data_IF_818824441520
#
_entry.id   IF_818824441520
#
_cell.length_a   1.000
_cell.length_b   1.000
_cell.length_c   1.000
_cell.angle_alpha   90.00
_cell.angle_beta   90.00
_cell.angle_gamma   90.00
#
_symmetry.space_group_name_H-M   'P 1'
#
loop_
_entity.id
_entity.type
_entity.pdbx_description
1 polymer ?
#
# COMPACT_ATOMS: atom_id res chain seq x y z
N UNK A 1 -17.34 65.65 -21.82
CA UNK A 1 -17.08 64.47 -21.31
C UNK A 1 -16.13 65.34 -19.81
N UNK A 2 -16.65 64.75 -18.88
CA UNK A 2 -16.10 65.32 -17.41
C UNK A 2 -14.81 64.35 -17.55
N UNK A 3 -14.02 65.30 -16.90
CA UNK A 3 -12.31 65.14 -16.75
C UNK A 3 -12.08 64.41 -15.38
N UNK A 4 -11.56 62.99 -15.46
CA UNK A 4 -11.62 62.07 -14.07
C UNK A 4 -10.58 62.40 -13.41
N UNK A 5 -10.44 62.74 -12.41
CA UNK A 5 -9.67 63.42 -11.45
C UNK A 5 -8.28 62.11 -11.15
N UNK A 6 -7.11 62.56 -11.24
CA UNK A 6 -6.04 62.12 -11.46
C UNK A 6 -5.76 61.73 -9.78
N UNK A 7 -6.19 62.04 -8.79
CA UNK A 7 -6.42 61.41 -7.74
C UNK A 7 -7.15 60.18 -7.36
N UNK A 8 -8.14 60.25 -8.19
CA UNK A 8 -8.82 58.83 -8.01
C UNK A 8 -7.91 57.21 -8.86
N UNK A 9 -7.06 57.92 -9.61
CA UNK A 9 -6.19 57.03 -10.73
C UNK A 9 -5.34 56.39 -9.90
N UNK A 10 -4.64 57.17 -9.28
CA UNK A 10 -3.49 57.08 -8.42
C UNK A 10 -4.21 56.42 -6.71
N UNK A 11 -5.38 56.08 -6.59
CA UNK A 11 -5.75 55.45 -4.98
C UNK A 11 -6.09 53.74 -5.80
N UNK A 12 -6.63 54.01 -6.80
CA UNK A 12 -7.64 52.66 -7.65
C UNK A 12 -6.15 52.10 -8.16
N UNK A 13 -4.75 52.10 -8.50
CA UNK A 13 -3.52 51.79 -8.62
C UNK A 13 -2.91 51.31 -7.42
N UNK A 14 -3.19 51.91 -6.70
CA UNK A 14 -2.13 51.42 -5.05
C UNK A 14 -3.20 50.36 -4.74
N UNK A 15 -4.83 50.26 -4.34
CA UNK A 15 -5.70 48.98 -3.63
C UNK A 15 -5.34 47.88 -4.92
N UNK A 16 -5.66 47.97 -6.17
CA UNK A 16 -5.05 47.14 -6.80
C UNK A 16 -4.00 45.99 -6.97
N UNK A 17 -2.69 47.12 -6.30
CA UNK A 17 -1.09 46.41 -6.34
C UNK A 17 -0.99 45.93 -4.63
N UNK A 18 -1.65 46.43 -3.82
CA UNK A 18 -1.83 45.48 -2.46
C UNK A 18 -2.99 44.30 -2.74
N UNK A 19 -3.79 44.07 -3.15
CA UNK A 19 -5.12 43.41 -3.42
C UNK A 19 -3.89 42.31 -4.19
N UNK A 20 -3.39 42.54 -4.89
CA UNK A 20 -2.07 41.38 -5.83
C UNK A 20 -1.59 41.00 -4.76
N UNK A 21 -0.60 41.54 -3.68
CA UNK A 21 0.43 41.19 -2.99
C UNK A 21 -0.48 40.23 -1.87
N UNK A 22 -1.85 40.42 -1.49
CA UNK A 22 -2.25 39.83 -0.60
C UNK A 22 -2.28 38.18 -0.94
N UNK A 23 -3.28 38.31 -2.22
CA UNK A 23 -3.55 36.79 -2.99
C UNK A 23 -2.15 36.22 -3.28
N UNK A 24 -0.52 36.49 -2.94
CA UNK A 24 0.15 35.73 -3.55
C UNK A 24 0.86 35.44 -1.94
N UNK A 25 0.21 35.78 -1.12
CA UNK A 25 0.96 35.43 0.49
C UNK A 25 -0.13 34.04 1.10
N UNK A 26 -1.23 34.21 0.45
CA UNK A 26 -2.00 32.79 0.72
C UNK A 26 -1.77 31.29 0.01
N UNK A 27 -0.71 31.64 -1.48
CA UNK A 27 -0.84 30.31 -2.09
C UNK A 27 0.85 29.68 -1.29
N UNK A 28 1.53 30.18 -0.95
CA UNK A 28 2.71 29.55 -0.14
C UNK A 28 2.31 28.35 0.65
N UNK A 29 1.47 28.09 0.87
CA UNK A 29 0.86 27.09 2.07
C UNK A 29 -0.13 25.75 1.73
N UNK A 30 -0.33 25.51 0.39
CA UNK A 30 -0.82 24.51 -0.47
C UNK A 30 0.49 23.76 -1.24
N UNK A 31 1.69 24.00 -0.96
CA UNK A 31 2.67 23.13 -1.23
C UNK A 31 2.84 21.86 -0.21
N UNK A 32 2.41 21.73 0.43
CA UNK A 32 2.61 20.16 1.48
C UNK A 32 2.66 19.15 1.22
N UNK A 33 4.03 19.03 0.78
CA UNK A 33 5.39 17.60 0.83
C UNK A 33 4.47 16.23 0.67
N UNK A 34 4.42 16.37 -1.20
CA UNK A 34 4.53 15.32 -1.43
C UNK A 34 6.14 14.86 -1.59
N UNK A 35 6.83 15.97 -1.59
CA UNK A 35 8.47 15.31 -1.81
C UNK A 35 9.28 15.20 -0.59
N UNK A 36 8.99 14.52 0.87
CA UNK A 36 9.36 13.86 1.53
C UNK A 36 8.90 12.38 1.44
N UNK A 37 8.31 11.69 0.69
CA UNK A 37 8.22 10.25 1.13
C UNK A 37 9.57 9.68 0.70
N UNK A 38 10.21 8.87 1.85
CA UNK A 38 10.74 7.74 1.45
C UNK A 38 11.19 6.67 0.89
N UNK A 39 11.12 6.45 -0.45
CA UNK A 39 11.14 5.47 -1.30
C UNK A 39 12.18 3.86 -0.70
N UNK A 40 11.45 2.97 -0.73
CA UNK A 40 11.79 1.64 -0.56
C UNK A 40 11.38 0.84 -1.35
N UNK A 41 12.18 -0.04 -2.64
CA UNK A 41 12.34 -0.79 -2.72
C UNK A 41 12.25 -2.69 -2.59
N UNK A 42 10.99 -2.45 -2.51
CA UNK A 42 10.97 -4.28 -2.47
C UNK A 42 10.91 -4.99 -3.80
N UNK A 43 12.43 -5.73 -3.77
CA UNK A 43 12.48 -6.69 -4.40
C UNK A 43 13.95 -5.85 -5.58
N UNK A 44 14.15 -6.22 -6.75
CA UNK A 44 14.72 -5.69 -7.66
C UNK A 44 15.65 -6.78 -8.69
N UNK A 45 16.90 -6.38 -8.86
CA UNK A 45 17.90 -7.33 -9.53
C UNK A 45 17.37 -7.22 -10.77
N UNK A 46 17.57 -8.53 -11.76
CA UNK A 46 17.24 -8.67 -13.50
C UNK A 46 16.86 -9.67 -13.50
N UNK A 47 16.34 -10.01 -14.89
CA UNK A 47 15.20 -11.08 -15.04
C UNK A 47 15.72 -13.00 -15.00
N UNK A 48 17.16 -12.71 -14.63
CA UNK A 48 17.56 -13.82 -14.70
C UNK A 48 17.73 -14.07 -12.50
N UNK A 49 18.16 -13.20 -12.06
CA UNK A 49 18.61 -13.01 -10.62
C UNK A 49 17.57 -12.17 -10.08
N UNK A 50 16.31 -12.57 -10.15
CA UNK A 50 15.53 -11.30 -8.89
C UNK A 50 15.95 -11.21 -7.43
N UNK A 51 15.67 -9.99 -7.10
CA UNK A 51 16.23 -9.99 -5.61
C UNK A 51 14.93 -9.62 -4.75
N UNK A 52 15.02 -10.63 -3.33
CA UNK A 52 13.85 -10.69 -2.52
C UNK A 52 14.62 -10.02 -1.22
N UNK A 53 14.87 -8.86 -1.07
CA UNK A 53 15.00 -8.22 -0.17
C UNK A 53 14.43 -6.60 -0.29
N UNK A 54 14.37 -6.16 0.51
CA UNK A 54 14.05 -4.24 0.80
C UNK A 54 15.34 -3.66 0.66
N UNK A 55 15.02 -2.72 -0.44
CA UNK A 55 16.20 -1.45 -0.60
C UNK A 55 15.87 0.10 0.12
N UNK A 56 16.20 0.49 0.79
CA UNK A 56 17.26 0.49 1.97
C UNK A 56 16.33 -0.73 2.76
N UNK A 57 17.58 -1.45 3.27
CA UNK A 57 16.71 -2.69 4.77
C UNK A 57 16.16 -1.74 6.25
N UNK A 58 17.38 -0.62 6.17
CA UNK A 58 16.48 0.07 7.31
C UNK A 58 16.30 1.75 7.04
N UNK A 59 14.79 1.81 7.55
CA UNK A 59 15.04 3.69 7.25
C UNK A 59 14.60 4.46 8.60
N UNK A 60 15.28 5.82 8.60
CA UNK A 60 14.97 6.88 9.85
C UNK A 60 14.39 7.92 8.91
N UNK A 61 12.75 7.91 10.09
CA UNK A 61 12.65 9.32 9.20
C UNK A 61 11.93 10.02 10.73
N UNK A 62 11.52 10.98 10.68
CA UNK A 62 10.65 11.92 11.64
C UNK A 62 8.69 11.15 11.70
N UNK A 63 8.56 11.63 12.77
CA UNK A 63 7.46 11.20 13.13
C UNK A 63 6.59 12.27 12.19
N UNK A 64 5.39 12.39 11.42
CA UNK A 64 4.27 12.65 9.90
C UNK A 64 4.88 12.54 8.63
N UNK A 65 6.40 11.52 8.80
CA UNK A 65 6.70 11.54 7.49
C UNK A 65 6.38 10.01 6.67
N UNK A 66 6.31 10.10 5.46
CA UNK A 66 5.76 8.94 4.98
C UNK A 66 7.17 8.36 4.34
N UNK A 67 6.46 6.52 4.13
CA UNK A 67 7.52 5.76 3.27
C UNK A 67 6.88 4.96 2.31
N UNK A 68 7.56 4.79 1.00
CA UNK A 68 6.47 4.49 0.33
C UNK A 68 7.35 3.26 -0.52
N UNK A 69 6.51 2.32 -0.50
CA UNK A 69 7.26 0.75 -0.96
C UNK A 69 6.60 0.51 -2.62
N UNK A 70 7.82 0.44 -3.45
CA UNK A 70 7.35 -0.04 -4.70
C UNK A 70 7.63 -1.66 -5.34
N UNK A 71 7.45 -2.07 -6.33
CA UNK A 71 7.79 -3.08 -6.63
C UNK A 71 8.85 -3.17 -7.67
N UNK A 72 10.34 -2.87 -8.65
CA UNK A 72 10.64 -2.70 -9.35
C UNK A 72 11.70 -4.43 -9.86
N UNK A 73 11.11 -5.20 -9.31
CA UNK A 73 11.57 -6.13 -9.89
C UNK A 73 11.13 -6.90 -11.43
N UNK A 74 12.27 -6.94 -12.43
CA UNK A 74 11.76 -7.09 -13.56
C UNK A 74 11.21 -8.06 -14.21
N UNK A 75 10.78 -9.29 -13.38
CA UNK A 75 9.90 -10.51 -13.55
C UNK A 75 8.19 -10.58 -12.61
N UNK A 76 7.55 -10.65 -13.21
CA UNK A 76 6.47 -11.23 -12.73
C UNK A 76 6.38 -11.69 -11.06
N UNK A 77 7.17 -10.78 -10.02
CA UNK A 77 6.75 -11.79 -9.12
C UNK A 77 6.68 -10.73 -7.99
N UNK A 78 5.38 -11.00 -6.77
CA UNK A 78 5.03 -10.48 -6.12
C UNK A 78 5.62 -10.25 -5.17
N UNK A 79 5.73 -8.35 -3.62
CA UNK A 79 6.40 -8.84 -2.98
C UNK A 79 5.11 -8.35 -2.19
N UNK A 80 5.40 -8.22 -0.70
CA UNK A 80 4.39 -7.53 0.11
C UNK A 80 5.31 -6.66 1.38
N UNK A 81 4.55 -5.54 1.95
CA UNK A 81 4.50 -4.79 3.06
C UNK A 81 4.06 -5.20 3.87
N UNK A 82 4.31 -6.05 5.13
CA UNK A 82 3.33 -6.59 6.07
C UNK A 82 3.77 -6.19 7.30
N UNK A 83 3.44 -5.13 8.39
CA UNK A 83 3.54 -4.97 9.71
C UNK A 83 2.70 -5.43 10.52
N UNK A 84 3.23 -6.71 11.40
CA UNK A 84 2.51 -7.25 12.72
C UNK A 84 3.28 -6.93 14.13
N UNK A 85 2.06 -6.81 15.34
CA UNK A 85 2.25 -6.56 16.29
C UNK A 85 2.95 -8.38 16.80
N UNK A 86 2.42 -9.23 16.47
CA UNK A 86 2.62 -10.92 16.66
C UNK A 86 2.66 -11.30 16.01
N UNK A 87 3.34 -12.58 15.58
CA UNK A 87 3.41 -13.67 14.85
C UNK A 87 2.28 -14.45 14.23
N UNK A 88 1.47 -14.19 15.18
CA UNK A 88 0.02 -14.65 15.36
C UNK A 88 -0.66 -14.19 14.22
N UNK A 89 -0.92 -13.19 13.85
CA UNK A 89 -1.38 -12.47 12.49
C UNK A 89 -0.92 -12.46 10.95
N UNK A 90 0.43 -13.53 11.20
CA UNK A 90 0.56 -13.71 10.01
C UNK A 90 0.05 -14.60 9.19
N UNK A 91 -0.57 -14.56 7.89
CA UNK A 91 -1.91 -15.20 7.68
C UNK A 91 -1.21 -16.36 7.05
N UNK A 92 -2.36 -17.34 6.98
CA UNK A 92 -1.62 -18.54 6.37
C UNK A 92 -2.43 -17.77 4.78
N UNK A 93 -1.26 -18.45 3.90
CA UNK A 93 -1.01 -17.94 2.26
C UNK A 93 -1.98 -18.50 1.78
N UNK A 94 -1.90 -19.87 1.46
CA UNK A 94 -2.72 -20.65 1.19
C UNK A 94 -3.19 -21.80 1.55
N UNK A 95 -4.53 -22.59 1.76
CA UNK A 95 -5.11 -23.61 2.46
C UNK A 95 -5.65 -24.18 1.22
N UNK A 96 -5.16 -25.48 0.73
CA UNK A 96 -5.69 -26.52 0.01
C UNK A 96 -5.98 -27.11 0.90
N UNK A 97 -7.55 -27.86 0.31
CA UNK A 97 -8.41 -29.07 0.70
C UNK A 97 -9.42 -29.76 -0.29
N UNK A 98 -9.21 -31.11 0.30
CA UNK A 98 -10.77 -31.80 -0.92
C UNK A 98 -11.90 -31.42 -0.72
N UNK A 99 -12.56 -31.50 -1.77
CA UNK A 99 -14.37 -31.04 -1.95
C UNK A 99 -14.72 -31.98 -2.91
N UNK A 100 -15.95 -32.54 -2.43
CA UNK A 100 -16.78 -33.00 -3.58
C UNK A 100 -17.29 -31.84 -4.79
N UNK A 101 -16.36 -32.80 -5.73
CA UNK A 101 -16.96 -32.16 -7.78
C UNK A 101 -18.08 -31.24 -7.25
N UNK A 102 -19.32 -31.62 -7.03
CA UNK A 102 -20.74 -30.73 -6.81
C UNK A 102 -20.48 -29.90 -6.03
N UNK A 103 -19.66 -29.25 -4.84
CA UNK A 103 -19.33 -28.36 -3.85
C UNK A 103 -18.93 -27.13 -4.62
N UNK A 104 -20.14 -25.91 -4.24
CA UNK A 104 -19.72 -24.66 -4.72
C UNK A 104 -18.95 -23.95 -3.67
N UNK A 105 -18.10 -23.03 -4.26
CA UNK A 105 -17.46 -22.21 -3.40
C UNK A 105 -17.86 -20.69 -3.96
N UNK A 106 -18.20 -19.93 -2.74
CA UNK A 106 -18.41 -18.14 -2.69
C UNK A 106 -16.78 -17.67 -1.90
N UNK A 107 -16.49 -16.57 -2.68
CA UNK A 107 -15.82 -15.82 -1.58
C UNK A 107 -16.57 -15.14 -0.63
N UNK A 108 -15.61 -15.12 0.48
CA UNK A 108 -16.38 -14.65 1.70
C UNK A 108 -15.67 -13.66 2.24
N UNK A 109 -14.75 -12.80 1.03
CA UNK A 109 -14.25 -11.58 1.74
C UNK A 109 -15.24 -10.77 0.27
N UNK A 110 -15.61 -9.50 1.14
CA UNK A 110 -16.23 -8.88 0.16
C UNK A 110 -15.09 -7.73 -0.68
N UNK A 111 -15.58 -7.82 -2.15
CA UNK A 111 -14.36 -7.29 -2.88
C UNK A 111 -13.41 -8.25 -2.90
N UNK A 112 -12.93 -9.23 -2.88
CA UNK A 112 -12.19 -10.22 -3.07
C UNK A 112 -12.40 -11.09 -4.68
N UNK A 113 -11.82 -10.50 -5.36
CA UNK A 113 -12.80 -11.10 -6.76
C UNK A 113 -11.87 -12.69 -6.96
N UNK A 114 -10.88 -13.15 -5.69
CA UNK A 114 -10.45 -14.06 -5.65
C UNK A 114 -11.22 -15.57 -5.45
N UNK A 115 -11.74 -16.01 -6.79
CA UNK A 115 -12.11 -16.80 -7.34
C UNK A 115 -11.32 -18.06 -6.43
N UNK A 116 -12.35 -19.43 -5.54
CA UNK A 116 -11.04 -20.31 -5.39
C UNK A 116 -10.11 -21.06 -7.00
N UNK A 117 -9.09 -20.97 -6.39
CA UNK A 117 -8.18 -22.07 -7.85
C UNK A 117 -8.33 -23.21 -8.17
N UNK A 118 -9.34 -24.10 -8.81
CA UNK A 118 -9.63 -25.08 -8.66
C UNK A 118 -8.12 -26.04 -9.30
N UNK A 119 -7.50 -26.78 -8.93
CA UNK A 119 -6.33 -27.56 -8.95
C UNK A 119 -6.64 -29.07 -8.89
N UNK A 120 -6.44 -29.80 -9.87
CA UNK A 120 -6.67 -31.77 -10.23
C UNK A 120 -5.66 -31.73 -9.22
N UNK A 121 -5.68 -32.52 -8.24
CA UNK A 121 -4.28 -33.15 -7.67
C UNK A 121 -3.98 -34.58 -7.71
N UNK A 122 -2.89 -34.68 -8.32
CA UNK A 122 -2.83 -36.56 -9.21
C UNK A 122 -3.20 -37.26 -7.93
N UNK A 123 -3.83 -38.26 -8.42
CA UNK A 123 -4.71 -39.08 -7.38
C UNK A 123 -5.95 -39.09 -6.98
N UNK A 124 -6.38 -37.76 -7.07
CA UNK A 124 -7.77 -37.63 -6.54
C UNK A 124 -9.12 -38.16 -7.78
N UNK A 125 -9.98 -39.08 -6.88
CA UNK A 125 -10.83 -39.83 -7.42
C UNK A 125 -11.31 -38.75 -8.29
N UNK A 126 -12.50 -39.30 -9.45
CA UNK A 126 -13.52 -38.39 -9.93
C UNK A 126 -14.26 -37.56 -9.58
N UNK A 127 -14.60 -38.60 -8.16
CA UNK A 127 -15.69 -37.63 -7.42
C UNK A 127 -15.01 -36.29 -5.72
N UNK A 128 -14.09 -35.96 -6.31
CA UNK A 128 -13.73 -35.00 -5.69
C UNK A 128 -12.86 -33.99 -6.34
N UNK A 129 -12.66 -32.99 -6.23
CA UNK A 129 -11.53 -31.53 -6.70
C UNK A 129 -10.54 -30.86 -5.29
N UNK A 130 -9.67 -30.42 -5.36
CA UNK A 130 -8.97 -30.00 -4.67
C UNK A 130 -9.08 -28.53 -5.15
N UNK A 131 -9.47 -27.54 -3.89
CA UNK A 131 -9.68 -26.20 -3.57
C UNK A 131 -8.74 -25.43 -3.05
N UNK A 132 -7.83 -24.61 -3.66
CA UNK A 132 -6.66 -23.93 -3.24
C UNK A 132 -7.47 -22.75 -2.76
N UNK A 133 -7.87 -21.69 -1.83
CA UNK A 133 -7.89 -20.73 -1.45
C UNK A 133 -6.66 -19.77 -1.03
N UNK A 134 -6.87 -18.68 -1.57
CA UNK A 134 -5.66 -17.64 -1.12
C UNK A 134 -6.39 -17.06 0.19
N UNK A 135 -5.82 -16.43 1.07
CA UNK A 135 -6.24 -15.84 2.22
C UNK A 135 -5.80 -14.06 1.67
N UNK A 136 -7.11 -13.78 1.71
CA UNK A 136 -7.40 -12.08 0.75
C UNK A 136 -6.61 -10.86 2.17
N UNK A 137 -6.65 -11.35 3.01
CA UNK A 137 -5.55 -10.52 3.94
C UNK A 137 -4.00 -10.88 3.71
N UNK A 138 -3.52 -11.37 2.94
CA UNK A 138 -2.03 -12.23 2.18
C UNK A 138 -1.92 -11.24 0.97
N UNK A 139 -3.13 -10.82 -0.33
CA UNK A 139 -2.83 -10.66 -1.35
C UNK A 139 -3.59 -9.10 -1.56
N UNK A 140 -4.42 -8.77 -0.43
CA UNK A 140 -5.06 -7.91 -1.03
C UNK A 140 -5.01 -6.32 0.21
N UNK A 141 -4.89 -4.83 0.35
CA UNK A 141 -4.15 -4.20 1.19
C UNK A 141 -5.43 -3.91 2.22
N UNK A 142 -4.50 -4.12 3.65
CA UNK A 142 -5.65 -4.65 4.48
C UNK A 142 -5.24 -4.14 5.67
N UNK A 143 -6.15 -3.76 7.17
CA UNK A 143 -5.21 -3.44 8.34
C UNK A 143 -6.56 -4.37 9.53
N UNK A 144 -5.70 -4.37 10.69
CA UNK A 144 -6.31 -4.77 11.71
C UNK A 144 -6.07 -4.12 13.01
N UNK A 145 -7.87 -3.72 13.23
CA UNK A 145 -7.40 -2.72 14.38
C UNK A 145 -6.78 -3.10 15.46
N UNK A 146 -6.78 -2.44 16.86
CA UNK A 146 -5.34 -2.76 17.41
C UNK A 146 -6.28 -4.40 18.56
N UNK A 147 -7.65 -4.48 18.80
CA UNK A 147 -7.92 -6.29 18.62
C UNK A 147 -7.39 -6.65 17.89
N UNK A 148 -6.83 -7.08 16.79
CA UNK A 148 -7.35 -7.75 15.91
C UNK A 148 -8.27 -8.60 15.35
N UNK A 149 -9.12 -7.86 15.21
CA UNK A 149 -10.80 -8.62 15.46
C UNK A 149 -11.40 -7.67 14.14
N UNK A 150 -11.37 -6.42 13.82
CA UNK A 150 -11.78 -5.73 12.65
C UNK A 150 -11.51 -5.42 11.88
N UNK A 151 -11.73 -5.48 10.81
CA UNK A 151 -10.51 -6.05 9.28
C UNK A 151 -11.29 -4.84 8.47
N UNK A 152 -10.67 -4.07 7.69
CA UNK A 152 -10.36 -2.63 6.89
C UNK A 152 -9.89 -3.35 5.85
N UNK A 153 -10.35 -3.32 4.52
CA UNK A 153 -9.97 -3.33 3.27
C UNK A 153 -9.57 -1.90 2.97
N UNK A 154 -8.17 -1.75 2.55
CA UNK A 154 -7.53 -0.45 1.61
C UNK A 154 -7.78 -0.53 0.08
N UNK A 155 -8.11 0.65 -0.38
CA UNK A 155 -7.86 0.34 -2.37
C UNK A 155 -6.61 -0.12 -2.25
N UNK A 156 -6.52 -0.20 -3.79
CA UNK A 156 -5.20 -0.71 -4.40
C UNK A 156 -4.51 1.09 -4.50
N UNK A 157 -2.92 0.69 -4.49
CA UNK A 157 -2.09 1.82 -4.29
C UNK A 157 -2.64 2.69 -2.67
N UNK A 158 -2.84 2.32 -1.96
CA UNK A 158 -3.68 3.48 -1.03
C UNK A 158 -2.67 4.14 -0.22
N UNK A 159 -2.94 5.39 0.57
CA UNK A 159 -2.02 5.49 1.30
C UNK A 159 -2.68 5.83 2.61
N UNK A 160 -1.65 5.04 3.81
CA UNK A 160 -2.29 4.60 5.12
C UNK A 160 -1.86 5.76 5.98
N UNK A 161 -2.50 6.22 6.80
CA UNK A 161 -1.37 6.69 8.16
C UNK A 161 -1.97 5.50 9.35
N UNK A 162 -0.73 5.46 9.88
CA UNK A 162 -0.11 4.05 10.64
C UNK A 162 -0.12 4.85 12.09
N UNK A 163 -0.68 5.36 13.34
CA UNK A 163 -0.62 5.43 14.76
C UNK A 163 0.53 4.22 15.23
N UNK A 164 0.57 2.90 15.10
CA UNK A 164 1.34 2.34 15.66
C UNK A 164 0.35 1.31 16.61
N UNK A 165 -1.10 1.50 16.90
CA UNK A 165 -1.70 0.68 17.45
C UNK A 165 -2.52 -0.63 16.56
N UNK A 166 -1.75 -0.73 15.21
CA UNK A 166 -2.75 -1.89 14.45
C UNK A 166 -2.14 -2.70 14.98
N UNK A 167 -2.73 -3.91 14.98
CA UNK A 167 -2.29 -5.55 15.37
C UNK A 167 -1.98 -6.10 13.54
N UNK A 168 -1.57 -5.63 12.41
CA UNK A 168 -1.55 -5.92 11.27
C UNK A 168 -1.76 -5.24 10.16
N UNK A 169 -0.82 -4.55 9.58
CA UNK A 169 -1.28 -3.69 7.99
C UNK A 169 -0.46 -4.52 7.50
N UNK A 170 -1.13 -5.00 5.98
CA UNK A 170 -0.46 -4.89 4.64
C UNK A 170 -1.11 -4.64 3.43
N UNK A 171 0.13 -3.83 2.91
CA UNK A 171 0.30 -3.58 1.33
C UNK A 171 -0.58 -4.42 0.64
N UNK A 172 -1.03 -5.77 0.92
CA UNK A 172 -1.38 -6.68 -0.44
C UNK A 172 -0.08 -6.80 -1.62
N UNK A 173 -0.34 -7.70 -2.16
CA UNK A 173 0.82 -8.06 -3.68
C UNK A 173 1.35 -6.75 -4.28
N UNK A 174 2.40 -6.45 -3.94
CA UNK A 174 2.81 -5.54 -5.05
C UNK A 174 3.67 -6.21 -6.28
N UNK A 175 2.84 -5.90 -7.06
CA UNK A 175 3.22 -5.98 -8.41
C UNK A 175 4.36 -5.14 -9.09
N UNK A 176 4.97 -5.68 -9.85
CA UNK A 176 6.00 -4.82 -10.76
C UNK A 176 4.89 -4.05 -11.51
N UNK A 177 5.25 -2.59 -12.12
CA UNK A 177 4.38 -2.16 -12.89
C UNK A 177 3.70 -2.85 -14.27
N UNK A 178 2.39 -3.03 -14.86
CA UNK A 178 2.19 -3.82 -15.79
C UNK A 178 1.92 -5.17 -15.99
N UNK A 179 2.61 -5.64 -14.64
CA UNK A 179 2.76 -7.61 -14.44
C UNK A 179 1.71 -7.76 -13.55
N UNK A 180 1.21 -6.86 -13.02
CA UNK A 180 -0.11 -7.74 -12.51
C UNK A 180 -1.16 -8.83 -13.01
N UNK A 181 -1.44 -10.06 -12.21
CA UNK A 181 -2.56 -10.43 -12.91
C UNK A 181 -3.80 -10.28 -13.57
N UNK A 182 -4.16 -10.83 -15.16
CA UNK A 182 -5.55 -9.93 -15.40
C UNK A 182 -6.80 -9.77 -14.37
N UNK A 183 -6.75 -10.57 -13.21
CA UNK A 183 -7.67 -10.57 -12.43
C UNK A 183 -7.51 -10.38 -11.24
N UNK A 184 -6.03 -9.86 -10.88
CA UNK A 184 -5.38 -9.23 -9.96
C UNK A 184 -5.66 -7.91 -9.43
N UNK A 185 -5.64 -7.59 -8.58
CA UNK A 185 -5.22 -6.15 -8.34
C UNK A 185 -4.42 -5.37 -8.34
N UNK A 186 -4.15 -4.83 -9.26
CA UNK A 186 -2.84 -3.62 -10.00
C UNK A 186 -2.37 -3.14 -8.91
N UNK A 187 -1.97 -3.87 -7.65
CA UNK A 187 -0.80 -2.55 -6.86
C UNK A 187 0.46 -2.67 -6.81
N UNK A 188 0.74 -1.67 -7.57
CA UNK A 188 2.48 -1.69 -7.61
C UNK A 188 3.12 -0.56 -6.43
N UNK A 189 2.01 0.23 -6.01
CA UNK A 189 2.80 0.87 -4.94
C UNK A 189 2.36 0.87 -3.10
N UNK A 190 2.85 1.36 -2.02
CA UNK A 190 2.03 1.38 -1.09
C UNK A 190 2.53 2.10 -0.15
N UNK A 191 2.10 3.47 0.13
CA UNK A 191 2.46 4.39 1.08
C UNK A 191 1.94 4.36 2.66
N UNK A 192 2.66 4.78 3.83
CA UNK A 192 2.56 4.59 4.81
C UNK A 192 3.07 5.98 5.57
N UNK A 193 2.07 6.91 6.39
CA UNK A 193 2.60 7.49 6.93
C UNK A 193 2.86 7.23 8.09
N UNK A 194 3.81 7.63 9.24
CA UNK A 194 4.17 7.10 10.55
C UNK A 194 3.82 8.46 11.75
N UNK A 195 3.32 8.51 12.40
CA UNK A 195 1.76 9.39 13.35
C UNK A 195 3.02 9.39 14.29
N UNK A 196 3.94 8.29 14.74
CA UNK A 196 4.32 7.69 16.29
C UNK A 196 6.12 7.88 16.68
N UNK A 197 6.59 8.13 16.69
CA UNK A 197 7.72 7.50 17.16
C UNK A 197 8.14 6.04 17.47
N UNK A 198 8.75 5.32 17.16
CA UNK A 198 8.45 4.02 17.62
C UNK A 198 9.68 3.00 16.33
N UNK A 199 9.89 1.74 17.07
CA UNK A 199 10.50 0.82 15.67
C UNK A 199 9.52 0.37 15.16
N UNK A 200 9.46 -0.18 13.68
CA UNK A 200 8.11 -0.31 12.86
C UNK A 200 9.15 -1.45 11.91
N UNK A 201 9.07 -2.64 12.25
CA UNK A 201 9.35 -3.89 11.24
C UNK A 201 8.19 -4.35 10.38
N UNK A 202 8.70 -4.98 9.63
CA UNK A 202 8.30 -5.60 8.83
C UNK A 202 8.70 -6.39 7.69
N UNK A 203 7.70 -7.71 7.23
CA UNK A 203 8.29 -8.41 6.05
C UNK A 203 7.24 -8.43 5.08
N UNK A 204 7.83 -9.09 3.63
CA UNK A 204 7.45 -10.09 3.00
C UNK A 204 6.73 -10.71 3.33
N UNK A 205 5.16 -10.83 3.20
CA UNK A 205 4.39 -12.54 3.15
C UNK A 205 4.97 -13.37 2.19
N UNK A 206 5.01 -13.34 1.10
CA UNK A 206 5.64 -13.84 -0.20
C UNK A 206 7.00 -14.59 0.29
N UNK A 207 7.92 -13.32 0.59
CA UNK A 207 9.35 -14.18 0.82
C UNK A 207 9.52 -13.82 2.57
N UNK A 208 9.20 -14.41 3.33
CA UNK A 208 9.38 -14.70 4.80
C UNK A 208 10.73 -14.09 5.50
N UNK A 209 12.04 -14.46 4.85
CA UNK A 209 13.45 -14.00 5.00
C UNK A 209 13.94 -12.47 4.65
N UNK A 210 12.37 -11.91 3.65
CA UNK A 210 12.54 -10.71 3.40
C UNK A 210 11.82 -9.88 4.28
N UNK A 211 12.66 -8.71 5.06
CA UNK A 211 12.13 -8.02 6.39
C UNK A 211 12.99 -6.58 5.90
N UNK A 212 12.66 -5.48 6.98
CA UNK A 212 12.93 -4.19 6.74
C UNK A 212 12.56 -3.79 8.15
N UNK A 213 13.28 -2.53 7.83
CA UNK A 213 12.44 -1.42 9.87
C UNK A 213 13.05 -0.18 9.29
N UNK A 214 11.74 0.50 9.89
CA UNK A 214 11.67 2.03 10.20
C UNK A 214 11.60 2.07 11.64
N UNK A 215 12.59 3.35 11.77
CA UNK A 215 12.70 4.30 12.84
C UNK A 215 12.18 5.33 12.46
N UNK A 216 11.17 5.40 13.32
CA UNK A 216 10.27 7.38 13.64
C UNK A 216 10.74 7.59 14.93
N UNK A 217 11.55 9.12 15.01
CA UNK A 217 11.98 9.78 15.56
C UNK A 217 10.99 11.12 16.08
#
# INVERSE_FOLDING_TARGET
MPAINPQIILVALVVISTLSILTSLNQVDAQTNENNARIVAAGGGNSTSPLTIFVPYNIEIKAGESVTWNNPTPVAEPHSVTFMKDSKYFPAFVAPFQVPNSTEFQSLVPNSNAEPLIVPAPGESPQTKTVVTVNARAFIPVVLDSSGKNVTYLPPNSNYTMDGTESYVNSGWLWPEGQAPPDGPPITKFTVKFEKPGTYSYVCNVHPWMTGEITVK
#
